data_IF_222237549683
#
_entry.id   IF_222237549683
#
_cell.length_a   1.000
_cell.length_b   1.000
_cell.length_c   1.000
_cell.angle_alpha   90.00
_cell.angle_beta   90.00
_cell.angle_gamma   90.00
#
_symmetry.space_group_name_H-M   'P 1'
#
loop_
_entity.id
_entity.type
_entity.pdbx_description
1 polymer ?
#
# COMPACT_ATOMS: atom_id res chain seq x y z
N UNK A 1 4.55 6.03 11.07
CA UNK A 1 3.81 5.64 9.49
C UNK A 1 5.12 4.84 8.90
N UNK A 2 5.14 3.93 9.16
CA UNK A 2 5.19 2.28 8.24
C UNK A 2 4.71 2.15 7.37
N UNK A 3 4.02 1.12 6.43
CA UNK A 3 3.31 0.25 5.54
C UNK A 3 3.11 -1.03 5.25
N UNK A 4 2.16 -1.54 6.07
CA UNK A 4 2.27 -2.91 6.19
C UNK A 4 1.48 -3.56 5.36
N UNK A 5 1.37 -4.77 4.53
CA UNK A 5 0.56 -5.13 3.97
C UNK A 5 0.34 -6.75 4.16
N UNK A 6 -0.62 -7.25 4.42
CA UNK A 6 -0.48 -8.77 4.81
C UNK A 6 -1.99 -9.70 4.33
N UNK A 7 -1.64 -10.65 3.72
CA UNK A 7 -2.57 -11.31 3.27
C UNK A 7 -3.10 -12.23 4.26
N UNK A 8 -4.41 -11.73 4.20
CA UNK A 8 -5.41 -12.30 5.11
C UNK A 8 -6.78 -12.85 4.23
N UNK A 9 -7.03 -13.76 4.97
CA UNK A 9 -8.28 -14.47 4.24
C UNK A 9 -9.80 -13.80 5.07
N UNK A 10 -10.81 -14.38 4.72
CA UNK A 10 -11.95 -13.35 5.51
C UNK A 10 -12.34 -13.73 6.91
N UNK A 11 -12.15 -15.33 7.16
CA UNK A 11 -11.83 -15.75 8.57
C UNK A 11 -11.09 -15.00 9.52
N UNK A 12 -9.98 -14.58 8.61
CA UNK A 12 -8.69 -13.82 9.59
C UNK A 12 -9.71 -12.58 10.06
N UNK A 13 -10.05 -11.88 9.00
CA UNK A 13 -10.33 -10.29 9.24
C UNK A 13 -11.17 -10.12 9.99
N UNK A 14 -12.38 -11.49 9.63
CA UNK A 14 -13.68 -11.39 10.61
C UNK A 14 -13.05 -11.58 12.14
N UNK A 15 -11.85 -12.65 12.58
CA UNK A 15 -11.12 -12.63 13.87
C UNK A 15 -10.91 -11.52 14.17
N UNK A 16 -9.86 -10.56 13.31
CA UNK A 16 -9.33 -9.20 14.01
C UNK A 16 -10.44 -8.33 14.37
N UNK A 17 -11.52 -8.08 13.65
CA UNK A 17 -12.19 -7.15 13.52
C UNK A 17 -13.03 -7.32 14.29
N UNK A 18 -13.18 -8.27 15.56
CA UNK A 18 -14.46 -8.40 16.44
C UNK A 18 -13.31 -8.48 17.53
N UNK A 19 -11.72 -8.20 17.48
CA UNK A 19 -10.79 -7.92 19.16
C UNK A 19 -11.29 -6.30 18.96
N UNK A 20 -11.14 -6.34 20.85
CA UNK A 20 -11.56 -4.97 21.18
C UNK A 20 -10.19 -3.91 21.27
N UNK A 21 -9.08 -4.45 20.70
CA UNK A 21 -7.87 -4.05 20.25
C UNK A 21 -7.55 -4.56 18.38
N UNK A 22 -8.16 -3.89 17.62
CA UNK A 22 -7.92 -4.07 16.38
C UNK A 22 -6.34 -3.94 15.80
N UNK A 23 -5.94 -2.75 16.65
CA UNK A 23 -4.47 -2.65 15.76
C UNK A 23 -3.09 -3.33 16.55
N UNK A 24 -3.47 -3.37 17.78
CA UNK A 24 -2.63 -4.60 18.68
C UNK A 24 -2.67 -6.27 17.92
N UNK A 25 -4.62 -6.58 17.56
CA UNK A 25 -4.50 -7.81 16.87
C UNK A 25 -4.14 -7.95 15.42
N UNK A 26 -3.89 -6.58 14.50
CA UNK A 26 -3.24 -6.61 13.81
C UNK A 26 -1.39 -6.84 13.63
N UNK A 27 -1.55 -6.00 14.49
CA UNK A 27 0.37 -6.07 14.69
C UNK A 27 1.16 -7.72 14.99
N UNK A 28 -0.02 -8.54 16.12
CA UNK A 28 0.49 -9.89 16.43
C UNK A 28 -0.01 -10.85 14.91
N UNK A 29 -0.73 -10.27 14.34
CA UNK A 29 -1.23 -11.50 13.42
C UNK A 29 0.61 -10.75 12.18
N UNK A 30 0.64 -9.48 12.05
CA UNK A 30 1.91 -9.46 11.14
C UNK A 30 2.84 -10.08 11.88
N UNK A 31 3.42 -10.13 12.95
CA UNK A 31 4.35 -10.82 13.61
C UNK A 31 4.31 -12.69 13.41
N UNK A 32 3.05 -13.01 13.29
CA UNK A 32 3.20 -14.66 13.20
C UNK A 32 4.24 -14.90 12.28
N UNK A 33 4.67 -15.48 12.33
CA UNK A 33 6.07 -16.66 11.08
C UNK A 33 4.96 -17.43 10.04
N UNK A 34 3.73 -17.78 10.47
CA UNK A 34 2.66 -17.93 8.44
C UNK A 34 2.00 -16.97 8.13
N UNK A 35 2.61 -15.35 8.89
CA UNK A 35 1.75 -14.38 7.73
C UNK A 35 2.54 -13.61 7.08
N UNK A 36 2.14 -13.79 5.51
CA UNK A 36 2.49 -13.30 4.64
C UNK A 36 2.68 -11.73 4.48
N UNK A 37 3.56 -11.09 4.97
CA UNK A 37 3.63 -9.77 4.92
C UNK A 37 4.78 -9.17 4.00
N UNK A 38 4.32 -7.80 3.65
CA UNK A 38 4.77 -6.93 2.84
C UNK A 38 5.51 -5.60 3.54
N UNK A 39 6.38 -5.27 3.66
CA UNK A 39 6.69 -3.77 4.46
C UNK A 39 7.52 -2.62 3.18
N UNK A 40 6.66 -1.67 3.15
CA UNK A 40 7.00 -0.72 2.22
C UNK A 40 7.75 0.36 2.88
N UNK A 41 7.92 0.07 3.80
CA UNK A 41 9.15 1.23 5.40
C UNK A 41 7.42 2.45 5.23
N UNK A 42 8.46 3.81 5.29
CA UNK A 42 7.65 5.08 4.58
C UNK A 42 7.29 5.24 3.46
N UNK A 43 7.36 4.58 2.00
CA UNK A 43 7.26 5.28 1.04
C UNK A 43 6.09 5.23 0.38
N UNK A 44 5.14 4.52 1.15
CA UNK A 44 3.65 4.12 0.49
C UNK A 44 2.89 5.43 0.12
N UNK A 45 3.13 6.53 0.89
CA UNK A 45 2.60 7.94 0.35
C UNK A 45 3.03 8.19 -1.25
N UNK A 46 4.44 8.41 -1.13
CA UNK A 46 5.23 8.50 -1.97
C UNK A 46 5.16 7.90 -3.16
N UNK A 47 4.68 6.31 -3.12
CA UNK A 47 3.93 5.75 -4.50
C UNK A 47 2.88 5.74 -4.71
N UNK A 48 1.87 5.94 -3.60
CA UNK A 48 0.84 6.38 -4.45
C UNK A 48 0.87 7.43 -5.05
N UNK A 49 1.45 8.85 -4.55
CA UNK A 49 1.49 10.00 -5.04
C UNK A 49 1.90 9.78 -6.51
N UNK A 50 2.98 8.97 -6.86
CA UNK A 50 3.93 8.57 -8.05
C UNK A 50 2.68 8.27 -9.21
N UNK A 51 1.95 7.05 -8.72
CA UNK A 51 0.77 5.84 -9.51
C UNK A 51 -0.45 7.21 -9.58
N UNK A 52 -0.57 7.82 -8.84
CA UNK A 52 -2.38 8.58 -8.98
C UNK A 52 -2.02 10.40 -9.18
N UNK A 53 -0.79 11.01 -9.02
CA UNK A 53 -0.78 12.30 -8.43
C UNK A 53 -1.42 13.09 -7.25
N UNK A 54 -1.68 12.41 -6.38
CA UNK A 54 -2.38 12.39 -5.42
C UNK A 54 -1.88 12.30 -3.72
N UNK A 55 -2.13 12.82 -2.64
CA UNK A 55 -1.65 11.84 -1.56
C UNK A 55 -2.52 10.71 -1.36
N UNK A 56 -1.68 10.37 -0.71
CA UNK A 56 -2.93 8.93 0.15
C UNK A 56 -4.11 8.99 1.57
N UNK A 57 -3.03 10.54 1.86
CA UNK A 57 -4.20 11.32 2.73
C UNK A 57 -5.28 11.51 2.18
N UNK A 58 -5.76 11.23 1.11
CA UNK A 58 -6.89 12.21 -0.05
C UNK A 58 -7.23 11.08 -0.36
N UNK A 59 -9.19 10.90 -0.56
CA UNK A 59 -9.82 9.46 -1.25
C UNK A 59 -9.60 9.49 -2.63
N UNK A 60 -9.61 8.83 -3.28
CA UNK A 60 -10.10 8.29 -4.64
C UNK A 60 -10.68 7.46 -4.86
N UNK A 61 -12.48 7.83 -4.65
CA UNK A 61 -12.81 6.43 -5.04
C UNK A 61 -12.56 5.67 -6.23
N UNK A 62 -13.07 4.39 -6.44
CA UNK A 62 -12.84 3.39 -7.53
C UNK A 62 -11.60 3.79 -8.37
N UNK A 63 -10.22 3.73 -8.05
CA UNK A 63 -9.10 3.98 -8.39
C UNK A 63 -8.12 2.09 -7.89
N UNK A 64 -8.18 1.16 -8.51
CA UNK A 64 -7.42 0.11 -8.20
C UNK A 64 -6.02 0.74 -7.86
N UNK A 65 -5.38 1.48 -8.22
CA UNK A 65 -3.96 2.04 -8.38
C UNK A 65 -3.61 3.05 -6.65
N UNK A 66 -4.77 3.36 -6.42
CA UNK A 66 -5.04 3.93 -4.71
C UNK A 66 -5.29 3.11 -3.73
N UNK A 67 -6.45 1.80 -4.39
CA UNK A 67 -6.66 1.13 -3.48
C UNK A 67 -5.86 0.12 -3.58
N UNK A 68 -4.87 -0.05 -4.24
CA UNK A 68 -3.60 -0.99 -4.26
C UNK A 68 -2.80 -0.29 -2.78
N UNK A 69 -2.75 0.84 -2.48
CA UNK A 69 -2.02 1.31 -1.30
C UNK A 69 -2.97 1.79 0.21
N UNK A 70 -4.09 1.65 -0.25
CA UNK A 70 -4.90 2.58 0.82
C UNK A 70 -6.09 1.45 1.51
N UNK A 71 -6.08 0.50 0.56
CA UNK A 71 -7.46 -0.34 0.76
C UNK A 71 -8.80 -0.12 0.60
N UNK A 72 -9.10 -0.84 0.50
CA UNK A 72 -10.99 -0.58 0.31
C UNK A 72 -11.70 -0.39 1.40
N UNK A 73 -12.09 -1.52 2.04
CA UNK A 73 -12.77 -0.98 3.67
C UNK A 73 -11.66 -0.59 4.30
N UNK A 74 -12.06 0.70 5.20
CA UNK A 74 -11.37 1.28 6.27
C UNK A 74 -12.64 0.93 7.42
N UNK A 75 -11.50 0.37 8.31
CA UNK A 75 -11.98 0.02 10.06
C UNK A 75 -12.00 1.54 10.50
N UNK A 76 -12.94 1.60 11.61
CA UNK A 76 -12.96 2.87 12.51
C UNK A 76 -11.70 2.36 13.89
N UNK A 77 -10.40 3.07 13.69
CA UNK A 77 -9.32 2.83 14.48
C UNK A 77 -8.44 4.20 14.63
N UNK A 78 -7.59 4.36 15.50
CA UNK A 78 -7.10 5.02 15.67
C UNK A 78 -5.64 5.48 14.54
N UNK A 79 -5.09 4.76 14.57
CA UNK A 79 -4.34 3.82 13.20
C UNK A 79 -5.22 3.37 12.40
N UNK A 80 -4.67 3.40 11.13
CA UNK A 80 -5.19 3.43 9.39
C UNK A 80 -5.21 2.08 9.30
N UNK A 81 -6.36 1.17 9.49
CA UNK A 81 -6.13 -0.11 8.96
C UNK A 81 -7.40 0.13 8.23
N UNK A 82 -7.09 -0.85 6.98
CA UNK A 82 -8.05 -1.39 5.66
C UNK A 82 -7.87 -2.37 5.21
N UNK A 83 -9.06 -3.19 4.52
CA UNK A 83 -9.23 -4.29 3.76
C UNK A 83 -9.51 -4.22 2.46
N UNK A 84 -8.95 -5.25 1.84
CA UNK A 84 -9.41 -5.49 0.32
C UNK A 84 -9.85 -6.56 0.06
N UNK A 85 -11.41 -7.25 -0.24
CA UNK A 85 -11.64 -8.37 -0.15
C UNK A 85 -10.85 -9.04 -1.36
N UNK A 86 -10.63 -10.08 -1.48
CA UNK A 86 -10.19 -11.28 -2.86
C UNK A 86 -10.94 -10.76 -4.04
N UNK A 87 -12.08 -10.79 -3.86
CA UNK A 87 -13.11 -10.42 -5.39
C UNK A 87 -12.57 -9.12 -5.85
N UNK A 88 -11.96 -8.11 -5.05
CA UNK A 88 -11.56 -7.00 -5.85
C UNK A 88 -9.95 -6.99 -5.89
N UNK A 89 -8.92 -7.82 -5.56
CA UNK A 89 -7.83 -7.95 -5.81
C UNK A 89 -7.53 -7.92 -7.35
N UNK A 90 -8.60 -8.80 -7.96
CA UNK A 90 -8.31 -9.11 -9.67
C UNK A 90 -8.39 -7.46 -10.21
N UNK A 91 -9.12 -6.35 -9.95
CA UNK A 91 -8.54 -5.13 -10.46
C UNK A 91 -7.46 -4.38 -10.54
N UNK A 92 -7.16 -4.13 -9.20
CA UNK A 92 -5.70 -3.60 -8.08
C UNK A 92 -4.41 -4.45 -9.58
N UNK A 93 -4.96 -5.93 -9.33
CA UNK A 93 -3.56 -6.83 -10.05
C UNK A 93 -3.68 -6.21 -11.97
N UNK A 94 -4.99 -5.84 -12.16
CA UNK A 94 -4.95 -5.27 -13.34
C UNK A 94 -4.27 -4.35 -13.94
N UNK A 95 -4.91 -3.44 -13.02
CA UNK A 95 -4.08 -1.81 -12.81
C UNK A 95 -2.31 -1.99 -12.34
N UNK A 96 -2.39 -2.66 -11.85
CA UNK A 96 -0.44 -2.85 -11.50
C UNK A 96 0.27 -3.24 -12.75
N UNK A 97 -0.13 -4.44 -13.70
CA UNK A 97 0.35 -4.74 -14.26
C UNK A 97 0.31 -3.67 -15.95
N UNK A 98 -0.80 -2.77 -15.85
CA UNK A 98 -1.14 -1.67 -16.95
C UNK A 98 0.00 -0.41 -16.86
N UNK A 99 0.43 -0.57 -15.46
CA UNK A 99 1.13 0.83 -14.88
C UNK A 99 2.72 0.23 -15.53
N UNK A 100 3.16 1.50 -16.27
CA UNK A 100 4.70 1.68 -16.64
C UNK A 100 5.57 2.28 -15.79
N UNK A 101 5.90 1.12 -14.55
CA UNK A 101 7.00 2.05 -13.62
C UNK A 101 7.83 2.43 -14.77
N UNK A 102 8.60 2.07 -15.42
CA UNK A 102 10.03 3.05 -15.96
C UNK A 102 9.35 4.61 -16.48
N UNK A 103 8.47 4.58 -17.18
CA UNK A 103 7.72 5.81 -17.71
C UNK A 103 7.48 7.34 -16.41
N UNK A 104 6.70 6.32 -15.46
CA UNK A 104 6.24 6.88 -14.07
C UNK A 104 7.34 7.81 -13.27
N UNK A 105 8.46 6.46 -13.48
CA UNK A 105 10.09 7.14 -12.87
C UNK A 105 10.83 7.89 -13.34
N UNK A 106 11.01 8.00 -14.79
CA UNK A 106 11.32 8.84 -15.74
C UNK A 106 10.55 10.50 -15.91
N UNK A 107 9.81 10.65 -15.61
CA UNK A 107 8.29 11.40 -15.36
C UNK A 107 8.15 12.23 -14.07
N UNK A 108 9.15 11.53 -13.13
CA UNK A 108 8.62 12.32 -11.64
C UNK A 108 9.04 13.06 -11.33
N UNK A 109 8.85 14.13 -10.94
CA UNK A 109 9.16 15.46 -10.15
C UNK A 109 9.14 15.94 -8.65
N UNK A 110 10.00 15.65 -8.55
CA UNK A 110 10.54 15.32 -6.85
C UNK A 110 9.99 17.28 -5.94
N UNK A 111 9.82 17.95 -7.09
CA UNK A 111 9.18 19.82 -6.59
C UNK A 111 7.65 19.28 -6.40
N UNK A 112 7.00 18.62 -7.40
CA UNK A 112 5.77 18.41 -6.97
C UNK A 112 5.49 17.37 -5.94
N UNK A 113 5.93 16.68 -5.38
CA UNK A 113 6.03 15.81 -3.72
C UNK A 113 5.95 16.40 -3.18
N UNK A 114 7.53 17.43 -2.80
CA UNK A 114 7.35 18.66 -2.11
C UNK A 114 6.61 19.87 -1.87
N UNK A 115 5.76 20.20 -2.91
CA UNK A 115 4.57 20.99 -3.05
C UNK A 115 3.67 20.56 -2.13
N UNK A 116 2.91 19.45 -2.85
CA UNK A 116 1.81 17.96 -2.34
C UNK A 116 2.32 17.98 -0.99
N UNK A 117 3.46 18.06 -0.37
CA UNK A 117 3.97 17.39 1.28
C UNK A 117 3.68 16.61 1.58
N UNK A 118 4.18 14.99 0.30
CA UNK A 118 4.06 13.79 0.18
C UNK A 118 5.04 13.64 1.29
N UNK A 119 4.63 12.40 2.26
CA UNK A 119 5.17 11.58 3.75
C UNK A 119 6.05 10.91 2.80
N UNK A 120 7.60 10.67 3.45
CA UNK A 120 7.86 11.29 4.47
C UNK A 120 8.72 12.58 3.75
N UNK A 121 8.77 13.54 4.63
CA UNK A 121 9.65 15.37 4.11
C UNK A 121 11.46 14.88 3.40
N UNK A 122 11.10 13.65 2.53
CA UNK A 122 13.08 13.50 2.20
C UNK A 122 12.73 13.58 0.73
N UNK A 123 11.70 14.06 0.21
CA UNK A 123 11.64 14.55 -1.59
C UNK A 123 12.74 15.88 -1.96
N UNK A 124 13.93 15.31 -2.07
CA UNK A 124 14.81 16.38 -2.65
C UNK A 124 16.12 15.69 -3.12
N UNK A 125 16.60 17.28 -4.17
CA UNK A 125 17.05 16.61 -5.28
C UNK A 125 18.67 15.69 -5.30
N UNK A 126 19.48 16.07 -4.55
CA UNK A 126 20.68 15.38 -4.19
C UNK A 126 20.39 13.91 -3.81
N UNK A 127 19.23 13.07 -3.65
CA UNK A 127 18.62 11.67 -3.11
C UNK A 127 18.02 11.60 -4.79
N UNK A 128 17.57 11.94 -5.64
CA UNK A 128 16.61 11.72 -6.43
C UNK A 128 16.90 10.70 -7.19
N UNK A 129 18.08 9.99 -7.53
CA UNK A 129 18.32 8.79 -8.19
C UNK A 129 17.95 7.28 -7.42
N UNK A 130 18.50 7.73 -5.99
CA UNK A 130 18.08 6.76 -4.73
C UNK A 130 16.83 6.85 -4.47
N UNK A 131 15.65 7.87 -4.04
CA UNK A 131 14.65 7.92 -4.15
C UNK A 131 13.61 6.97 -5.44
N UNK A 132 14.22 7.25 -6.61
CA UNK A 132 13.69 6.83 -8.00
C UNK A 132 13.43 4.86 -8.05
N UNK A 133 15.06 4.52 -7.71
CA UNK A 133 15.40 3.27 -7.50
C UNK A 133 14.96 3.00 -6.39
N UNK A 134 14.66 3.48 -5.30
CA UNK A 134 13.58 2.70 -3.60
C UNK A 134 12.25 2.62 -4.44
N UNK A 135 11.32 3.47 -4.62
CA UNK A 135 9.87 3.64 -5.65
C UNK A 135 9.96 2.64 -6.30
N UNK A 136 10.64 2.49 -7.47
CA UNK A 136 10.64 1.18 -8.61
C UNK A 136 10.25 0.08 -7.92
N UNK A 137 11.30 -0.45 -7.00
CA UNK A 137 11.61 -1.50 -6.22
C UNK A 137 10.52 -2.02 -5.48
N UNK A 138 10.12 -0.76 -4.30
CA UNK A 138 9.02 -1.30 -3.81
C UNK A 138 7.56 -1.00 -4.91
N UNK A 139 7.78 -0.64 -5.82
CA UNK A 139 6.25 -0.83 -6.67
C UNK A 139 6.41 -2.14 -7.76
N UNK A 140 7.36 -2.59 -7.46
CA UNK A 140 7.90 -4.12 -8.23
C UNK A 140 7.17 -5.26 -6.98
N UNK A 141 7.95 -4.90 -5.62
CA UNK A 141 7.34 -5.59 -4.68
C UNK A 141 5.89 -5.69 -4.01
N UNK A 142 5.12 -4.74 -4.43
CA UNK A 142 4.07 -4.26 -4.18
C UNK A 142 2.87 -5.39 -5.14
N UNK A 143 3.56 -5.28 -6.25
CA UNK A 143 2.92 -5.57 -7.74
C UNK A 143 2.89 -7.06 -7.32
N UNK A 144 4.19 -7.85 -7.02
CA UNK A 144 4.42 -9.47 -6.78
C UNK A 144 3.20 -9.38 -5.68
N UNK A 145 3.20 -8.97 -4.80
CA UNK A 145 2.61 -9.39 -2.99
C UNK A 145 0.93 -9.09 -3.87
N UNK A 146 0.44 -8.16 -4.43
CA UNK A 146 -0.76 -8.65 -5.11
C UNK A 146 -1.51 -9.34 -5.88
N UNK A 147 -0.26 -9.62 -7.08
CA UNK A 147 -0.29 -11.16 -7.65
C UNK A 147 -0.06 -12.23 -6.62
N UNK A 148 0.42 -12.05 -5.46
CA UNK A 148 0.70 -13.63 -4.97
C UNK A 148 -0.99 -13.42 -4.04
N UNK A 149 -1.45 -12.43 -3.81
CA UNK A 149 -3.31 -12.45 -3.33
C UNK A 149 -4.36 -12.71 -3.86
N UNK A 150 -3.59 -12.59 -5.53
CA UNK A 150 -4.70 -13.10 -6.28
C UNK A 150 -4.72 -14.68 -6.53
N UNK A 151 -3.59 -15.16 -6.38
CA UNK A 151 -3.04 -16.33 -6.65
C UNK A 151 -3.28 -17.23 -5.45
N UNK A 152 -3.32 -16.87 -4.33
CA UNK A 152 -3.97 -17.64 -3.11
C UNK A 152 -5.09 -17.24 -2.98
N UNK A 153 -5.90 -16.51 -3.78
CA UNK A 153 -7.54 -15.89 -3.66
C UNK A 153 -7.73 -15.74 -2.43
N UNK A 154 -6.86 -14.46 -1.44
CA UNK A 154 -6.95 -13.90 -0.62
C UNK A 154 -7.22 -12.30 -0.46
N UNK A 155 -7.26 -12.07 0.61
CA UNK A 155 -7.44 -10.47 0.66
C UNK A 155 -6.02 -9.37 1.31
N UNK A 156 -6.01 -8.61 1.02
CA UNK A 156 -4.74 -7.60 1.57
C UNK A 156 -5.17 -6.85 2.53
N UNK A 157 -5.14 -7.36 3.85
CA UNK A 157 -4.81 -6.22 4.83
C UNK A 157 -3.85 -5.09 4.83
N UNK A 158 -4.02 -3.88 4.77
CA UNK A 158 -3.50 -2.66 5.01
C UNK A 158 -3.43 -2.09 6.57
N UNK A 159 -2.07 -2.08 6.97
CA UNK A 159 -1.74 -0.84 8.07
C UNK A 159 -1.13 0.04 7.96
N UNK A 160 -1.06 1.15 8.37
CA UNK A 160 -0.42 2.54 8.63
C UNK A 160 0.05 2.86 9.68
N UNK A 161 0.99 3.23 10.25
CA UNK A 161 0.94 3.53 11.54
C UNK A 161 2.46 4.40 12.12
#
# INVERSE_FOLDING_TARGET
>A
MLGVYMLADEATIERLSNDEDLFEAVEEYGDESTTIAYDIDKLWDGLHFLLTGVSAQETIENNPLSEAIVGTKIFDCEDFIAYTYPNHIKDIVDALNKADIEVLIESMDLSKFRKAKIYPNIWVKKDEKQLKAELKKEFLNLKAFYENALNSQTGVLVSIY
#
